data_IF_483882166410
#
_entry.id   IF_483882166410
#
_cell.length_a   1.000
_cell.length_b   1.000
_cell.length_c   1.000
_cell.angle_alpha   90.00
_cell.angle_beta   90.00
_cell.angle_gamma   90.00
#
_symmetry.space_group_name_H-M   'P 1'
#
loop_
_entity.id
_entity.type
_entity.pdbx_description
1 polymer ?
#
# COMPACT_ATOMS: atom_id res chain seq x y z
N UNK A 1 53.44 0.36 38.96
CA UNK A 1 52.43 -1.23 39.25
C UNK A 1 51.79 -0.72 40.00
N UNK A 2 50.11 -0.14 39.97
CA UNK A 2 49.31 0.43 40.15
C UNK A 2 47.44 -0.09 39.58
N UNK A 3 47.05 -1.22 40.47
CA UNK A 3 46.29 -2.31 39.91
C UNK A 3 44.54 -1.07 40.35
N UNK A 4 43.92 -1.82 39.07
CA UNK A 4 42.59 -0.43 39.15
C UNK A 4 41.62 -1.36 39.33
N UNK A 5 40.99 -1.65 40.49
CA UNK A 5 39.57 -2.47 40.50
C UNK A 5 38.79 -1.97 40.01
N UNK A 6 37.92 -2.49 39.18
CA UNK A 6 36.43 -2.08 38.90
C UNK A 6 35.89 -3.00 39.02
N UNK A 7 34.97 -1.83 39.90
CA UNK A 7 33.51 -2.57 40.53
C UNK A 7 31.97 -3.01 39.92
N UNK A 8 31.58 -4.19 39.74
CA UNK A 8 30.21 -4.17 38.94
C UNK A 8 29.39 -4.01 39.83
N UNK A 9 28.39 -2.95 39.32
CA UNK A 9 26.90 -2.76 40.12
C UNK A 9 26.20 -3.95 39.88
N UNK A 10 25.38 -3.86 41.05
CA UNK A 10 24.10 -4.87 41.46
C UNK A 10 23.13 -5.53 40.84
N UNK A 11 22.96 -6.20 40.52
CA UNK A 11 21.79 -6.95 39.91
C UNK A 11 20.44 -6.71 41.02
N UNK A 12 19.70 -6.26 40.79
CA UNK A 12 18.58 -6.51 41.75
C UNK A 12 17.10 -7.18 41.21
N UNK A 13 16.96 -8.36 41.57
CA UNK A 13 15.58 -9.16 41.54
C UNK A 13 14.78 -8.33 41.59
N UNK A 14 13.52 -8.36 40.86
CA UNK A 14 11.99 -7.99 41.38
C UNK A 14 11.72 -9.15 40.89
N UNK A 15 11.07 -9.68 42.81
CA UNK A 15 10.01 -10.86 42.33
C UNK A 15 8.63 -10.59 42.44
N UNK A 16 7.63 -11.07 41.70
CA UNK A 16 6.45 -11.70 42.27
C UNK A 16 5.34 -10.11 42.68
N UNK A 17 3.99 -10.37 41.14
CA UNK A 17 2.94 -10.70 42.28
C UNK A 17 2.09 -11.19 40.97
N UNK A 18 1.59 -12.38 41.67
CA UNK A 18 0.53 -13.42 40.75
C UNK A 18 -0.61 -12.55 40.79
N UNK A 19 -1.69 -12.67 39.52
CA UNK A 19 -3.02 -11.90 39.91
C UNK A 19 -3.63 -12.07 38.58
N UNK A 20 -4.46 -13.75 39.17
CA UNK A 20 -5.31 -14.28 38.57
C UNK A 20 -7.31 -13.62 38.66
N UNK A 21 -7.20 -12.83 37.50
CA UNK A 21 -9.19 -12.92 37.64
C UNK A 21 -9.84 -13.90 36.15
N UNK A 22 -10.06 -15.16 36.26
CA UNK A 22 -11.17 -15.70 35.72
C UNK A 22 -12.06 -14.88 35.05
N UNK A 23 -12.72 -14.33 34.36
CA UNK A 23 -14.28 -14.01 34.33
C UNK A 23 -14.27 -15.03 32.54
N UNK A 24 -15.38 -16.22 32.82
CA UNK A 24 -16.46 -16.40 33.05
C UNK A 24 -16.91 -16.68 31.23
N UNK A 25 -17.39 -17.83 30.09
CA UNK A 25 -18.59 -17.61 29.22
C UNK A 25 -19.17 -17.52 29.70
N UNK A 26 -20.12 -17.20 29.51
CA UNK A 26 -21.25 -16.57 29.40
C UNK A 26 -21.99 -17.41 27.86
N UNK A 27 -23.14 -18.50 27.36
CA UNK A 27 -23.76 -19.44 26.44
C UNK A 27 -24.84 -18.79 26.50
N UNK A 28 -25.19 -18.72 25.41
CA UNK A 28 -26.64 -18.48 24.48
C UNK A 28 -27.72 -18.75 25.22
N UNK A 29 -29.28 -18.04 24.30
CA UNK A 29 -29.81 -19.50 24.08
C UNK A 29 -30.53 -18.81 22.11
N UNK A 30 -30.47 -20.18 21.63
CA UNK A 30 -31.15 -20.98 20.10
C UNK A 30 -32.99 -20.50 20.52
N UNK A 31 -33.39 -19.91 19.53
CA UNK A 31 -34.64 -20.39 19.27
C UNK A 31 -35.17 -19.97 17.87
N UNK A 32 -35.09 -20.61 16.94
CA UNK A 32 -36.43 -21.73 16.35
C UNK A 32 -37.89 -21.05 16.11
N UNK A 33 -37.85 -20.38 14.77
CA UNK A 33 -39.52 -20.97 14.57
C UNK A 33 -39.57 -20.88 12.63
N UNK A 34 -39.40 -21.73 11.98
CA UNK A 34 -40.27 -21.98 10.64
C UNK A 34 -41.74 -20.77 10.30
N UNK A 35 -41.80 -20.60 8.91
CA UNK A 35 -42.50 -20.59 8.54
C UNK A 35 -42.32 -20.16 6.73
N UNK A 36 -43.20 -21.37 6.36
CA UNK A 36 -43.66 -21.27 4.89
C UNK A 36 -44.51 -20.19 4.41
N UNK A 37 -44.17 -19.36 3.36
CA UNK A 37 -44.96 -19.06 2.20
C UNK A 37 -44.47 -18.67 1.07
N UNK A 38 -44.84 -20.02 -0.19
CA UNK A 38 -44.62 -19.07 -1.93
C UNK A 38 -46.50 -19.19 -2.18
N UNK A 39 -46.64 -18.21 -2.83
CA UNK A 39 -47.04 -18.39 -3.85
C UNK A 39 -46.21 -17.44 -5.31
N UNK A 40 -46.32 -17.97 -5.91
CA UNK A 40 -47.32 -17.50 -7.72
C UNK A 40 -46.35 -17.19 -8.35
N UNK A 41 -45.91 -17.10 -9.96
CA UNK A 41 -45.62 -16.89 -11.30
C UNK A 41 -46.07 -15.55 -11.46
N UNK A 42 -45.52 -14.69 -11.80
CA UNK A 42 -46.42 -13.51 -12.79
C UNK A 42 -45.23 -13.45 -13.83
N UNK A 43 -45.46 -13.37 -14.85
CA UNK A 43 -45.03 -12.87 -16.33
C UNK A 43 -43.98 -12.06 -16.62
N UNK A 44 -42.99 -12.74 -17.54
CA UNK A 44 -42.55 -12.55 -18.66
C UNK A 44 -42.50 -11.01 -19.09
N UNK A 45 -41.65 -10.11 -18.55
CA UNK A 45 -41.27 -8.77 -19.74
C UNK A 45 -40.07 -8.77 -19.95
N UNK A 46 -39.95 -8.95 -21.29
CA UNK A 46 -38.91 -8.86 -21.97
C UNK A 46 -38.61 -7.29 -21.88
N UNK A 47 -37.65 -6.75 -20.70
CA UNK A 47 -37.09 -5.53 -21.40
C UNK A 47 -35.69 -5.70 -22.16
N UNK A 48 -35.59 -4.94 -22.96
CA UNK A 48 -34.41 -4.97 -23.84
C UNK A 48 -33.64 -4.60 -22.65
N UNK A 49 -32.46 -5.49 -22.66
CA UNK A 49 -31.11 -4.58 -22.21
C UNK A 49 -30.19 -4.10 -23.20
N UNK A 50 -30.61 -2.86 -23.23
CA UNK A 50 -29.51 -1.84 -23.84
C UNK A 50 -28.35 -1.51 -23.09
N UNK A 51 -27.23 -2.38 -23.89
CA UNK A 51 -26.05 -2.66 -23.63
C UNK A 51 -25.46 -1.23 -23.15
N UNK A 52 -25.17 -0.97 -21.81
CA UNK A 52 -24.60 -0.04 -21.25
C UNK A 52 -23.25 -0.05 -21.57
N UNK A 53 -23.35 0.41 -23.35
CA UNK A 53 -21.50 0.86 -23.20
C UNK A 53 -21.13 1.50 -21.92
N UNK A 54 -20.35 1.08 -21.04
CA UNK A 54 -19.35 0.87 -19.62
C UNK A 54 -18.29 2.39 -20.37
N UNK A 55 -18.70 3.40 -20.98
CA UNK A 55 -17.85 4.79 -21.26
C UNK A 55 -17.38 4.83 -20.11
N UNK A 56 -15.90 4.56 -20.30
CA UNK A 56 -15.10 4.80 -19.48
C UNK A 56 -14.79 6.33 -19.28
N UNK A 57 -15.46 6.85 -18.59
CA UNK A 57 -15.40 8.27 -18.32
C UNK A 57 -14.24 9.25 -18.49
N UNK A 58 -13.55 10.38 -18.80
CA UNK A 58 -12.68 10.88 -18.81
C UNK A 58 -12.01 10.73 -17.16
N UNK A 59 -12.72 11.38 -16.57
CA UNK A 59 -12.36 10.82 -15.04
C UNK A 59 -11.15 9.69 -14.74
N UNK A 60 -11.52 8.60 -15.57
CA UNK A 60 -11.05 7.25 -14.76
C UNK A 60 -9.70 6.69 -15.80
N UNK A 61 -9.74 7.66 -16.67
CA UNK A 61 -8.14 7.76 -17.26
C UNK A 61 -6.73 7.51 -16.58
N UNK A 62 -5.96 6.31 -16.89
CA UNK A 62 -4.84 6.55 -15.96
C UNK A 62 -3.68 7.39 -15.84
N UNK A 63 -3.88 8.84 -15.11
CA UNK A 63 -3.19 10.03 -15.08
C UNK A 63 -1.74 9.35 -14.94
N UNK A 64 -1.03 8.34 -14.29
CA UNK A 64 0.18 7.86 -13.68
C UNK A 64 -0.11 5.95 -14.55
N UNK A 65 1.03 5.58 -15.42
CA UNK A 65 1.26 4.41 -15.57
C UNK A 65 2.47 4.00 -15.30
N UNK A 66 2.64 2.79 -14.61
CA UNK A 66 3.97 2.16 -14.25
C UNK A 66 3.90 0.80 -14.49
N UNK A 67 4.93 0.79 -15.78
CA UNK A 67 5.59 -0.33 -15.95
C UNK A 67 6.46 -1.10 -15.57
N UNK A 68 6.58 -2.25 -14.72
CA UNK A 68 7.48 -3.05 -13.92
C UNK A 68 8.08 -3.44 -14.56
N UNK A 69 7.82 -4.06 -16.01
CA UNK A 69 8.93 -4.56 -16.73
C UNK A 69 9.60 -3.99 -17.33
N UNK A 70 9.65 -2.53 -17.58
CA UNK A 70 10.46 -1.86 -18.50
C UNK A 70 11.11 -1.25 -17.30
N UNK A 71 10.89 -0.66 -15.90
CA UNK A 71 11.07 0.23 -14.87
C UNK A 71 10.52 1.41 -15.45
N UNK A 72 9.89 1.70 -15.76
CA UNK A 72 9.42 2.84 -16.00
C UNK A 72 7.94 3.34 -15.34
N UNK A 73 7.88 5.01 -15.30
CA UNK A 73 6.83 5.23 -15.04
C UNK A 73 6.47 6.99 -15.72
N UNK A 74 5.68 6.66 -16.66
CA UNK A 74 4.64 7.77 -17.17
C UNK A 74 3.54 8.33 -16.86
N UNK A 75 3.95 9.88 -16.79
CA UNK A 75 2.36 10.72 -16.43
C UNK A 75 2.26 11.51 -17.65
N UNK A 76 0.76 11.03 -17.27
CA UNK A 76 0.16 12.14 -18.74
C UNK A 76 -0.53 13.37 -18.38
N UNK A 77 -0.70 14.34 -19.27
CA UNK A 77 -1.72 15.35 -18.89
C UNK A 77 -3.25 15.21 -18.97
N UNK A 78 -4.05 15.83 -19.68
CA UNK A 78 -5.82 15.80 -19.48
C UNK A 78 -6.05 14.80 -20.40
N UNK A 79 -5.33 15.63 -21.70
CA UNK A 79 -5.40 15.03 -23.27
C UNK A 79 -5.02 13.41 -23.17
N UNK A 80 -4.15 13.03 -22.53
CA UNK A 80 -3.82 11.26 -22.61
C UNK A 80 -2.63 11.37 -23.28
N UNK A 81 -1.73 12.97 -23.72
CA UNK A 81 -0.40 12.79 -23.92
C UNK A 81 0.69 12.40 -22.82
N UNK A 82 2.33 11.69 -22.78
CA UNK A 82 3.09 11.54 -21.74
C UNK A 82 3.23 12.94 -21.71
N UNK A 83 2.96 13.27 -21.09
CA UNK A 83 4.11 14.50 -20.35
C UNK A 83 5.30 14.15 -19.88
N UNK A 84 5.78 13.53 -19.62
CA UNK A 84 7.06 12.99 -18.46
C UNK A 84 6.90 11.06 -18.54
N UNK A 85 8.40 11.07 -18.91
CA UNK A 85 8.92 9.29 -18.45
C UNK A 85 9.90 9.45 -17.19
N UNK A 86 9.58 8.82 -15.86
CA UNK A 86 10.55 8.58 -15.11
C UNK A 86 11.04 7.33 -14.98
N UNK A 87 12.68 6.90 -14.52
CA UNK A 87 13.46 5.68 -14.57
C UNK A 87 12.39 5.37 -12.80
N UNK A 88 12.31 3.72 -12.73
CA UNK A 88 11.81 3.45 -11.49
C UNK A 88 12.40 2.39 -11.30
N UNK A 89 12.85 2.13 -9.42
CA UNK A 89 12.84 0.80 -8.96
C UNK A 89 12.06 0.06 -8.46
N UNK A 90 11.41 -0.73 -8.84
CA UNK A 90 10.19 -1.74 -7.55
C UNK A 90 10.45 -2.33 -6.95
N UNK A 91 9.42 -3.16 -6.13
CA UNK A 91 9.66 -3.99 -5.57
C UNK A 91 10.80 -5.41 -5.84
N UNK A 92 11.20 -5.67 -4.98
CA UNK A 92 13.07 -6.57 -5.48
C UNK A 92 12.26 -8.20 -5.44
N UNK A 93 10.91 -8.68 -5.05
CA UNK A 93 10.47 -9.76 -4.95
C UNK A 93 10.95 -11.17 -4.62
N UNK A 94 12.16 -10.40 -3.24
CA UNK A 94 12.61 -10.99 -2.16
C UNK A 94 12.05 -10.99 -0.43
N UNK A 95 12.49 -11.86 0.07
CA UNK A 95 12.05 -12.27 1.25
C UNK A 95 12.90 -11.13 2.44
N UNK A 96 11.90 -10.54 3.21
CA UNK A 96 12.59 -10.10 4.30
C UNK A 96 12.12 -9.91 5.70
N UNK A 97 12.54 -9.96 6.70
CA UNK A 97 11.90 -9.30 7.78
C UNK A 97 11.80 -7.89 8.60
N UNK A 98 10.37 -8.02 8.42
CA UNK A 98 10.20 -6.10 9.09
C UNK A 98 9.03 -6.51 10.50
N UNK A 99 9.45 -5.92 11.60
CA UNK A 99 8.98 -5.82 12.77
C UNK A 99 8.40 -7.44 12.91
N UNK A 100 9.09 -8.27 13.17
CA UNK A 100 9.09 -9.56 13.51
C UNK A 100 7.85 -10.29 12.34
N UNK A 101 7.90 -9.83 10.97
CA UNK A 101 7.01 -10.33 10.69
C UNK A 101 7.93 -10.73 9.39
N UNK A 102 7.86 -12.13 8.32
CA UNK A 102 8.05 -12.35 7.29
C UNK A 102 7.53 -11.69 5.86
N UNK A 103 7.91 -10.80 4.86
CA UNK A 103 7.45 -10.42 4.11
C UNK A 103 7.84 -10.47 3.16
N UNK A 104 6.88 -10.28 1.55
CA UNK A 104 7.84 -10.08 0.35
C UNK A 104 8.04 -8.91 -0.44
N UNK A 105 8.77 -8.26 -0.63
CA UNK A 105 9.01 -7.20 -1.60
C UNK A 105 8.49 -7.04 -2.78
N UNK A 106 7.05 -7.29 -2.80
CA UNK A 106 6.27 -7.03 -4.39
C UNK A 106 5.48 -5.63 -4.49
N UNK A 107 5.74 -5.27 -5.70
CA UNK A 107 4.59 -4.06 -5.52
C UNK A 107 3.33 -4.54 -6.13
N UNK A 108 2.00 -4.44 -5.52
CA UNK A 108 1.15 -4.65 -6.18
C UNK A 108 0.83 -4.58 -7.85
N UNK A 109 0.48 -4.85 -8.89
CA UNK A 109 -0.82 -4.80 -9.68
C UNK A 109 -1.88 -4.41 -10.18
N UNK A 110 -2.57 -3.29 -10.68
CA UNK A 110 -3.41 -2.79 -10.51
C UNK A 110 -3.98 -1.58 -10.90
N UNK A 111 -4.88 -1.13 -10.53
CA UNK A 111 -5.84 0.38 -10.94
C UNK A 111 -5.74 0.37 -9.53
N UNK A 112 -4.96 1.98 -8.81
CA UNK A 112 -5.00 2.36 -7.85
C UNK A 112 -5.73 4.16 -7.75
N UNK A 113 -5.90 4.54 -6.84
CA UNK A 113 -5.54 5.93 -6.58
C UNK A 113 -5.09 6.72 -5.66
N UNK A 114 -4.18 7.49 -5.89
CA UNK A 114 -3.25 8.33 -4.95
C UNK A 114 -4.32 8.43 -3.64
N UNK A 115 -3.92 7.99 -2.20
CA UNK A 115 -5.02 8.48 -1.27
C UNK A 115 -4.24 9.17 -0.13
N UNK A 116 -3.19 9.23 -0.26
CA UNK A 116 -2.47 10.17 0.81
C UNK A 116 -0.89 10.51 0.26
N UNK A 117 -0.89 11.42 0.80
CA UNK A 117 0.61 12.58 0.11
C UNK A 117 1.41 12.93 1.60
N UNK A 118 2.95 13.13 2.02
CA UNK A 118 3.68 13.11 2.71
C UNK A 118 4.61 14.59 2.18
N UNK A 119 4.25 15.64 2.82
CA UNK A 119 5.71 16.38 2.30
C UNK A 119 7.15 16.50 2.81
N UNK A 120 8.42 16.22 2.15
CA UNK A 120 9.61 16.08 2.52
C UNK A 120 10.04 14.79 3.02
N UNK A 121 10.92 14.54 4.27
CA UNK A 121 11.14 13.20 4.26
C UNK A 121 9.98 12.73 5.27
N UNK A 122 10.07 11.31 4.89
CA UNK A 122 9.25 10.27 5.74
C UNK A 122 10.06 9.18 6.00
N UNK A 123 10.58 8.94 7.58
CA UNK A 123 11.01 7.90 8.11
C UNK A 123 10.40 6.53 8.06
N UNK A 124 10.58 5.35 7.95
CA UNK A 124 9.52 4.05 7.98
C UNK A 124 10.50 2.79 8.55
N UNK A 125 9.92 2.30 8.75
CA UNK A 125 10.66 0.79 9.00
C UNK A 125 11.58 0.22 8.13
N UNK A 126 11.90 0.88 6.69
CA UNK A 126 12.27 -0.10 5.54
C UNK A 126 13.08 1.20 5.12
N UNK A 127 12.90 2.36 5.74
CA UNK A 127 14.02 3.24 5.50
C UNK A 127 13.33 4.64 5.23
N UNK A 128 14.03 5.04 4.20
CA UNK A 128 13.79 7.10 4.14
C UNK A 128 13.16 7.32 3.07
N UNK A 129 11.96 8.20 2.85
CA UNK A 129 11.24 8.38 1.38
C UNK A 129 10.86 10.15 1.31
N UNK A 130 10.89 9.98 0.38
CA UNK A 130 11.09 11.65 0.00
C UNK A 130 10.19 12.22 -0.91
N UNK A 131 8.97 12.95 -0.05
CA UNK A 131 7.68 13.21 -0.91
C UNK A 131 6.64 11.97 -0.97
N UNK A 132 6.35 11.31 -0.38
CA UNK A 132 6.03 9.97 -0.65
C UNK A 132 4.28 10.11 -1.09
N UNK A 133 3.73 9.46 -2.28
CA UNK A 133 2.63 9.77 -2.87
C UNK A 133 2.31 8.12 -2.59
N UNK A 134 1.47 8.05 -1.44
CA UNK A 134 0.91 6.70 -1.33
C UNK A 134 -0.48 6.19 -2.33
N UNK A 135 -0.08 4.67 -3.09
CA UNK A 135 -1.70 4.51 -3.74
C UNK A 135 -2.08 3.31 -3.36
N UNK A 136 -1.22 2.31 -2.35
CA UNK A 136 -2.36 1.43 -1.49
C UNK A 136 -1.15 0.85 -0.09
N UNK A 137 -2.06 0.82 0.56
CA UNK A 137 -1.66 -0.17 1.96
C UNK A 137 -0.58 1.08 2.17
N UNK A 138 0.75 0.33 2.64
CA UNK A 138 1.79 0.87 2.56
C UNK A 138 3.15 1.33 1.75
N UNK A 139 2.21 1.23 0.51
CA UNK A 139 3.31 1.26 -0.88
C UNK A 139 2.90 2.80 -1.47
N UNK A 140 4.34 3.38 -1.86
CA UNK A 140 4.50 4.66 -2.30
C UNK A 140 5.15 4.73 -3.64
N UNK A 141 5.05 5.73 -4.04
CA UNK A 141 5.82 6.13 -5.29
C UNK A 141 6.41 7.33 -4.34
N UNK A 142 7.91 7.14 -4.45
CA UNK A 142 8.70 8.47 -3.37
C UNK A 142 10.10 8.71 -4.25
N UNK A 143 11.02 9.57 -3.90
CA UNK A 143 12.16 10.10 -3.96
C UNK A 143 13.72 9.25 -3.14
N UNK A 144 13.97 8.81 -3.92
CA UNK A 144 15.26 7.87 -3.10
C UNK A 144 16.18 7.88 -3.72
N UNK A 145 17.69 8.16 -3.25
CA UNK A 145 19.08 8.00 -4.02
C UNK A 145 19.65 7.21 -4.76
N UNK A 146 18.62 5.91 -4.75
CA UNK A 146 19.32 5.19 -5.03
C UNK A 146 18.01 4.07 -6.43
N UNK A 147 17.83 4.77 -7.74
CA UNK A 147 16.80 4.07 -8.38
C UNK A 147 17.92 3.36 -9.46
N UNK A 148 18.02 2.29 -9.48
CA UNK A 148 19.55 1.08 -10.19
C UNK A 148 18.33 0.78 -11.49
N UNK A 149 17.43 1.25 -11.86
CA UNK A 149 16.12 0.38 -13.12
C UNK A 149 16.42 -0.80 -13.20
N UNK A 150 15.88 -1.80 -12.08
CA UNK A 150 15.56 -2.83 -11.66
C UNK A 150 14.92 -2.91 -10.79
N UNK A 151 13.91 -4.13 -10.43
CA UNK A 151 13.70 -4.53 -9.00
C UNK A 151 14.72 -4.31 -7.70
N UNK A 152 14.48 -3.56 -6.60
CA UNK A 152 15.49 -3.76 -5.37
C UNK A 152 14.51 -2.77 -4.22
N UNK A 153 13.86 -2.50 -4.14
CA UNK A 153 12.74 -1.89 -3.15
C UNK A 153 12.57 -3.02 -2.46
N UNK A 154 11.54 -2.86 -1.81
CA UNK A 154 10.75 -3.51 -0.51
C UNK A 154 9.52 -4.01 -0.76
N UNK A 155 8.70 -3.02 -2.03
CA UNK A 155 7.48 -2.85 -2.44
C UNK A 155 7.47 -1.38 -2.91
N UNK A 156 7.74 -0.22 -2.54
CA UNK A 156 7.68 0.81 -2.93
C UNK A 156 8.00 1.17 -4.37
N UNK A 157 7.91 2.10 -5.24
CA UNK A 157 7.77 2.73 -6.05
C UNK A 157 9.04 3.93 -6.27
N UNK A 158 10.42 3.84 -6.41
CA UNK A 158 11.34 4.92 -6.33
C UNK A 158 11.68 5.07 -7.37
N UNK A 159 11.46 6.56 -7.57
CA UNK A 159 11.90 7.07 -8.93
C UNK A 159 12.94 8.50 -8.26
N UNK A 160 13.57 9.17 -9.38
CA UNK A 160 14.91 9.98 -8.93
C UNK A 160 14.44 11.10 -7.85
N UNK A 161 15.26 11.27 -7.19
CA UNK A 161 15.18 12.38 -5.74
C UNK A 161 15.04 13.80 -6.56
N UNK A 162 15.70 13.81 -7.62
CA UNK A 162 15.30 15.59 -8.25
C UNK A 162 14.06 15.56 -8.82
N UNK A 163 13.05 14.68 -9.25
CA UNK A 163 11.70 14.77 -9.84
C UNK A 163 10.59 14.46 -8.65
N UNK A 164 10.87 14.05 -7.60
CA UNK A 164 10.29 13.53 -6.54
C UNK A 164 9.15 15.07 -5.93
N UNK A 165 9.97 16.23 -5.71
CA UNK A 165 9.36 17.16 -5.55
C UNK A 165 8.30 17.74 -6.70
N UNK A 166 8.64 17.95 -7.33
CA UNK A 166 7.71 18.43 -8.97
C UNK A 166 6.59 17.26 -8.95
N UNK A 167 6.78 15.69 -9.08
CA UNK A 167 5.95 14.72 -9.00
C UNK A 167 5.11 15.24 -7.72
N UNK A 168 5.03 14.97 -6.87
CA UNK A 168 4.33 15.15 -5.18
C UNK A 168 3.59 16.19 -5.91
N UNK A 169 4.05 17.45 -6.44
CA UNK A 169 3.05 18.57 -6.58
C UNK A 169 2.37 18.29 -7.65
N UNK A 170 2.87 17.95 -8.18
CA UNK A 170 1.45 17.84 -9.88
C UNK A 170 0.80 16.64 -9.35
N UNK A 171 0.93 15.69 -8.53
CA UNK A 171 0.19 14.58 -8.75
C UNK A 171 -0.87 14.73 -6.99
N UNK A 172 -2.51 15.44 -7.47
CA UNK A 172 -3.16 15.27 -6.49
C UNK A 172 -3.92 14.17 -6.11
N UNK A 173 -4.22 13.85 -4.95
CA UNK A 173 -5.26 12.74 -4.07
C UNK A 173 -6.74 12.59 -5.11
N UNK A 174 -6.66 11.21 -5.31
CA UNK A 174 -7.73 11.16 -6.51
C UNK A 174 -6.82 10.38 -7.65
N UNK A 175 -6.01 10.89 -7.97
CA UNK A 175 -5.40 10.41 -8.82
C UNK A 175 -4.87 8.99 -9.64
N UNK A 176 -5.50 8.68 -10.78
CA UNK A 176 -5.38 7.45 -10.82
C UNK A 176 -3.96 6.95 -11.51
N UNK A 177 -3.63 5.39 -11.04
CA UNK A 177 -2.18 4.91 -10.88
C UNK A 177 -2.60 3.53 -11.38
N UNK A 178 -2.12 3.54 -12.75
CA UNK A 178 -2.12 2.17 -13.25
C UNK A 178 -0.25 1.34 -13.05
N UNK A 179 -0.59 0.08 -12.55
CA UNK A 179 1.05 -0.62 -12.18
C UNK A 179 0.63 -2.15 -12.98
N UNK A 180 1.14 -1.86 -13.92
CA UNK A 180 1.47 -3.24 -14.41
C UNK A 180 2.93 -3.93 -14.72
N UNK A 181 2.57 -5.18 -16.02
CA UNK A 181 4.31 -5.49 -15.68
C UNK A 181 4.29 -5.15 -17.96
#
# INVERSE_FOLDING_TARGET
MSLLTIALPNFVAFEGLAGQTKQQVEEKPRADQTSSSRPEAGELNAAESEGETDTLGEADFPRIDVDLSRQMLSIFDESGNVKKVLPISSGSGRWYVSEGERRQAITPTGRFRVYRKISGWRKSPLGLMYYPVYIVGGVAIHGSPSVPRRPASHGCIRIPMGAAKAFYDTTPIGTVVLVHW
#
